data_IF_376942572139
#
_entry.id   IF_376942572139
#
_cell.length_a   1.000
_cell.length_b   1.000
_cell.length_c   1.000
_cell.angle_alpha   90.00
_cell.angle_beta   90.00
_cell.angle_gamma   90.00
#
_symmetry.space_group_name_H-M   'P 1'
#
loop_
_entity.id
_entity.type
_entity.pdbx_description
1 polymer ?
#
# COMPACT_ATOMS: atom_id res chain seq x y z
N UNK A 1 -17.46 34.90 -31.84
CA UNK A 1 -16.95 34.34 -30.29
C UNK A 1 -17.53 33.67 -30.24
N UNK A 2 -17.48 32.12 -29.67
CA UNK A 2 -18.09 31.35 -29.06
C UNK A 2 -17.50 30.87 -27.95
N UNK A 3 -18.42 31.17 -26.77
CA UNK A 3 -18.37 31.15 -25.40
C UNK A 3 -18.75 29.19 -25.22
N UNK A 4 -17.63 28.97 -24.77
CA UNK A 4 -18.24 27.14 -24.22
C UNK A 4 -18.26 27.11 -22.57
N UNK A 5 -19.11 26.32 -21.89
CA UNK A 5 -19.36 26.40 -20.30
C UNK A 5 -19.32 24.43 -20.26
N UNK A 6 -18.66 24.12 -19.22
CA UNK A 6 -18.91 22.86 -18.76
C UNK A 6 -19.50 22.58 -17.43
N UNK A 7 -20.37 21.63 -17.81
CA UNK A 7 -21.02 20.93 -16.32
C UNK A 7 -20.88 19.55 -16.30
N UNK A 8 -20.22 19.17 -15.42
CA UNK A 8 -20.36 17.65 -15.11
C UNK A 8 -21.90 17.04 -14.61
N UNK A 9 -22.32 15.98 -15.65
CA UNK A 9 -23.80 15.29 -14.68
C UNK A 9 -23.38 14.67 -13.97
N UNK A 10 -22.69 13.44 -13.86
CA UNK A 10 -22.30 12.70 -13.29
C UNK A 10 -21.17 12.43 -12.74
N UNK A 11 -20.42 12.06 -11.87
CA UNK A 11 -18.87 11.96 -10.93
C UNK A 11 -18.80 10.62 -11.45
N UNK A 12 -17.30 10.98 -11.77
CA UNK A 12 -16.54 8.90 -11.98
C UNK A 12 -16.97 7.85 -10.57
N UNK A 13 -17.46 6.92 -11.18
CA UNK A 13 -17.89 5.34 -10.03
C UNK A 13 -16.83 4.74 -10.20
N UNK A 14 -15.87 4.83 -11.59
CA UNK A 14 -14.63 3.56 -11.36
C UNK A 14 -13.59 3.89 -10.40
N UNK A 15 -13.37 2.83 -9.49
CA UNK A 15 -12.23 2.90 -8.10
C UNK A 15 -11.06 2.83 -8.76
N UNK A 16 -9.82 3.67 -8.58
CA UNK A 16 -8.55 3.82 -9.13
C UNK A 16 -7.71 3.28 -8.07
N UNK A 17 -7.66 4.02 -6.95
CA UNK A 17 -7.00 3.55 -5.51
C UNK A 17 -8.24 3.20 -4.40
N UNK A 18 -7.21 2.37 -3.55
CA UNK A 18 -8.11 2.32 -2.17
C UNK A 18 -7.10 1.81 -1.30
N UNK A 19 -7.31 2.43 0.16
CA UNK A 19 -6.19 2.34 1.22
C UNK A 19 -7.19 2.54 2.42
N UNK A 20 -6.98 1.53 3.57
CA UNK A 20 -7.49 1.60 4.26
C UNK A 20 -6.33 2.45 5.60
N UNK A 21 -6.73 3.37 6.45
CA UNK A 21 -6.64 4.07 7.43
C UNK A 21 -6.90 4.64 9.17
N UNK A 22 -6.60 5.19 9.93
CA UNK A 22 -7.23 5.38 11.12
C UNK A 22 -6.91 6.94 10.65
N UNK A 23 -8.12 7.72 10.20
CA UNK A 23 -8.04 9.44 10.13
C UNK A 23 -9.14 10.11 10.73
N UNK A 24 -10.49 9.46 10.63
CA UNK A 24 -11.18 9.93 11.43
C UNK A 24 -11.06 10.00 13.06
N UNK A 25 -10.64 9.19 13.71
CA UNK A 25 -10.20 8.19 14.79
C UNK A 25 -8.42 7.54 14.69
N UNK A 26 -8.35 6.96 16.32
CA UNK A 26 -6.69 7.05 16.32
C UNK A 26 -7.36 5.43 16.89
N UNK A 27 -6.33 4.53 16.23
CA UNK A 27 -5.95 2.81 16.98
C UNK A 27 -6.30 2.77 18.71
N UNK A 28 -6.52 3.66 18.98
CA UNK A 28 -6.38 3.35 20.42
C UNK A 28 -7.90 3.93 21.29
N UNK A 29 -8.41 4.77 20.46
CA UNK A 29 -9.80 5.01 20.51
C UNK A 29 -10.49 4.14 20.45
N UNK A 30 -11.07 3.09 21.47
CA UNK A 30 -12.39 2.35 22.02
C UNK A 30 -13.25 3.17 21.97
N UNK A 31 -14.11 3.18 21.04
CA UNK A 31 -15.48 3.83 21.16
C UNK A 31 -16.30 3.61 22.53
N UNK A 32 -16.41 4.57 23.38
CA UNK A 32 -16.57 4.05 24.33
C UNK A 32 -18.49 5.10 24.60
N UNK A 33 -19.62 4.10 23.47
CA UNK A 33 -20.32 4.66 23.96
C UNK A 33 -20.96 5.31 24.50
N UNK A 34 -21.63 6.55 24.62
CA UNK A 34 -21.59 7.67 26.62
C UNK A 34 -23.09 6.99 26.08
N UNK A 35 -23.65 6.13 26.77
CA UNK A 35 -25.10 5.49 26.99
C UNK A 35 -25.88 6.92 27.79
N UNK A 36 -26.14 7.94 27.51
CA UNK A 36 -27.19 8.64 28.82
C UNK A 36 -28.56 8.39 28.48
N UNK A 37 -28.19 7.17 29.52
CA UNK A 37 -29.57 6.75 30.46
C UNK A 37 -29.47 5.49 31.54
N UNK A 38 -29.40 5.85 32.25
CA UNK A 38 -30.36 5.40 33.81
C UNK A 38 -30.29 3.36 33.85
N UNK A 39 -30.24 3.10 34.90
CA UNK A 39 -30.07 1.43 35.32
C UNK A 39 -30.63 0.89 34.15
N UNK A 40 -29.07 -0.31 33.54
CA UNK A 40 -29.55 -2.00 33.54
C UNK A 40 -28.15 -2.54 33.96
N UNK A 41 -27.99 -3.26 34.82
CA UNK A 41 -26.62 -4.20 35.25
C UNK A 41 -27.38 -5.17 33.99
N UNK A 42 -26.36 -5.19 32.85
CA UNK A 42 -26.36 -6.43 31.85
C UNK A 42 -24.59 -6.29 32.13
N UNK A 43 -23.94 -7.32 31.99
CA UNK A 43 -22.99 -7.81 31.88
C UNK A 43 -22.17 -7.69 30.29
N UNK A 44 -21.96 -6.21 29.99
CA UNK A 44 -21.00 -5.89 28.73
C UNK A 44 -20.20 -7.29 28.52
N UNK A 45 -20.31 -8.33 27.53
CA UNK A 45 -19.02 -8.66 26.80
C UNK A 45 -18.34 -7.50 26.19
N UNK A 46 -17.30 -7.45 26.29
CA UNK A 46 -15.90 -6.23 25.74
C UNK A 46 -16.47 -6.64 24.19
N UNK A 47 -16.95 -5.78 23.39
CA UNK A 47 -16.67 -5.96 22.11
C UNK A 47 -15.48 -5.97 21.12
N UNK A 48 -14.85 -7.42 21.32
CA UNK A 48 -14.09 -7.88 20.79
C UNK A 48 -12.82 -6.79 19.49
N UNK A 49 -13.72 -6.10 19.12
CA UNK A 49 -13.59 -6.05 17.81
C UNK A 49 -12.69 -4.20 18.21
N UNK A 50 -11.33 -3.43 18.15
CA UNK A 50 -10.97 -2.44 18.00
C UNK A 50 -11.89 -1.59 17.09
N UNK A 51 -11.15 -0.03 17.15
CA UNK A 51 -11.58 0.22 16.20
C UNK A 51 -11.20 0.08 14.54
N UNK A 52 -12.23 -0.03 13.78
CA UNK A 52 -12.02 -0.35 12.05
C UNK A 52 -11.37 0.96 11.69
N UNK A 53 -10.27 0.41 10.53
CA UNK A 53 -9.96 1.38 9.59
C UNK A 53 -10.84 2.11 8.80
N UNK A 54 -10.50 3.60 8.58
CA UNK A 54 -11.72 3.72 7.94
C UNK A 54 -10.82 3.73 5.92
N UNK A 55 -12.12 3.54 5.33
CA UNK A 55 -11.50 2.90 3.81
C UNK A 55 -11.79 4.31 3.08
N UNK A 56 -10.66 4.54 2.40
CA UNK A 56 -10.38 5.94 1.89
C UNK A 56 -10.72 5.47 0.26
N UNK A 57 -11.23 5.79 -0.85
CA UNK A 57 -11.14 5.51 -2.20
C UNK A 57 -10.80 6.72 -2.86
N UNK A 58 -10.19 6.36 -4.08
CA UNK A 58 -10.40 7.59 -4.91
C UNK A 58 -11.20 6.82 -6.67
N UNK A 59 -11.78 7.63 -7.11
CA UNK A 59 -12.23 7.27 -8.30
C UNK A 59 -12.24 8.85 -9.55
N UNK A 60 -10.50 8.85 -10.08
CA UNK A 60 -10.31 9.68 -10.66
C UNK A 60 -10.51 11.16 -10.32
N UNK A 61 -10.75 12.14 -10.13
CA UNK A 61 -10.81 13.26 -9.58
C UNK A 61 -11.59 13.37 -8.27
N UNK A 62 -12.55 12.29 -7.79
CA UNK A 62 -12.95 12.21 -7.23
C UNK A 62 -12.90 11.71 -5.27
N UNK A 63 -12.39 11.93 -4.02
CA UNK A 63 -11.93 11.40 -3.14
C UNK A 63 -12.82 11.06 -1.88
N UNK A 64 -12.91 9.82 -1.60
CA UNK A 64 -14.41 9.55 -0.67
C UNK A 64 -13.47 8.69 0.24
N UNK A 65 -14.16 9.13 1.86
CA UNK A 65 -14.00 8.21 3.13
C UNK A 65 -15.33 8.22 3.60
N UNK A 66 -14.83 6.43 4.05
CA UNK A 66 -15.63 6.07 4.27
C UNK A 66 -15.54 5.13 5.87
N UNK A 67 -16.48 5.15 6.67
CA UNK A 67 -16.66 4.21 8.11
C UNK A 67 -17.20 2.73 7.90
N UNK A 68 -16.52 1.66 8.01
CA UNK A 68 -16.96 0.31 8.49
C UNK A 68 -18.04 0.14 9.06
N UNK A 69 -19.25 -0.18 9.06
CA UNK A 69 -20.03 -0.73 9.95
C UNK A 69 -20.65 -2.02 10.15
N UNK A 70 -20.34 -2.65 11.29
CA UNK A 70 -20.73 -3.94 11.74
C UNK A 70 -21.88 -4.32 12.21
N UNK A 71 -22.85 -5.26 11.65
CA UNK A 71 -24.22 -5.10 12.04
C UNK A 71 -23.86 -6.30 13.24
N UNK A 72 -23.77 -6.48 14.65
CA UNK A 72 -23.76 -7.89 15.19
C UNK A 72 -25.43 -8.42 15.47
N UNK A 73 -25.87 -9.55 15.53
CA UNK A 73 -26.47 -10.57 15.97
C UNK A 73 -26.80 -10.01 17.26
N UNK A 74 -28.19 -9.45 17.73
CA UNK A 74 -28.66 -9.68 18.64
C UNK A 74 -29.42 -10.82 19.07
N UNK A 75 -29.15 -11.71 19.83
CA UNK A 75 -29.60 -13.08 20.23
C UNK A 75 -31.15 -12.95 20.41
N UNK A 76 -32.04 -13.40 19.41
CA UNK A 76 -33.21 -13.40 19.64
C UNK A 76 -33.70 -14.92 18.98
N UNK A 77 -34.44 -15.27 20.17
CA UNK A 77 -35.10 -16.52 20.68
C UNK A 77 -34.68 -17.52 19.43
N UNK A 78 -34.48 -18.44 19.42
CA UNK A 78 -34.12 -19.78 18.98
C UNK A 78 -35.35 -20.08 17.81
N UNK A 79 -34.82 -20.00 16.42
CA UNK A 79 -35.13 -20.56 15.45
C UNK A 79 -34.33 -21.31 14.27
N UNK A 80 -34.45 -22.60 14.30
CA UNK A 80 -34.10 -23.49 13.38
C UNK A 80 -32.48 -23.79 12.71
N UNK A 81 -31.77 -25.20 13.16
CA UNK A 81 -30.33 -25.83 12.26
C UNK A 81 -30.39 -25.68 11.27
N UNK A 82 -30.95 -24.84 10.13
CA UNK A 82 -30.84 -25.10 8.98
C UNK A 82 -30.63 -24.73 7.96
N UNK A 83 -29.97 -23.54 7.98
CA UNK A 83 -29.11 -22.37 7.46
C UNK A 83 -27.83 -22.60 8.03
N UNK A 84 -26.79 -22.86 7.23
CA UNK A 84 -25.48 -22.94 7.25
C UNK A 84 -25.24 -21.40 6.36
N UNK A 85 -24.17 -21.15 6.95
CA UNK A 85 -22.75 -20.27 7.43
C UNK A 85 -22.74 -19.22 8.11
N UNK A 86 -21.98 -19.70 9.45
CA UNK A 86 -21.54 -19.29 10.24
C UNK A 86 -20.79 -17.80 9.83
N UNK A 87 -21.00 -16.65 9.35
CA UNK A 87 -20.36 -15.21 9.64
C UNK A 87 -20.25 -15.17 10.89
N UNK A 88 -18.99 -15.01 11.43
CA UNK A 88 -18.98 -14.78 12.90
C UNK A 88 -19.26 -14.20 13.99
N UNK A 89 -20.40 -14.28 14.34
CA UNK A 89 -21.83 -13.44 14.52
C UNK A 89 -22.09 -12.03 14.14
N UNK A 90 -21.37 -11.71 12.59
CA UNK A 90 -22.15 -10.95 11.98
C UNK A 90 -23.26 -10.52 11.01
N UNK A 91 -24.74 -9.89 10.84
CA UNK A 91 -24.75 -9.90 10.29
C UNK A 91 -25.03 -9.34 9.20
N UNK A 92 -24.44 -8.38 8.86
CA UNK A 92 -23.88 -7.43 7.53
C UNK A 92 -22.67 -6.96 8.46
N UNK A 93 -22.79 -6.20 6.78
CA UNK A 93 -21.24 -4.99 7.11
C UNK A 93 -21.86 -3.64 5.89
N UNK A 94 -21.38 -2.44 6.32
CA UNK A 94 -21.86 -1.59 5.28
C UNK A 94 -20.95 -0.69 5.68
N UNK A 95 -20.84 0.60 4.21
CA UNK A 95 -19.73 1.22 3.84
C UNK A 95 -20.94 2.73 4.39
N UNK A 96 -20.74 3.58 5.45
CA UNK A 96 -20.93 4.57 5.62
C UNK A 96 -19.78 6.16 4.65
N UNK A 97 -20.78 6.74 4.48
CA UNK A 97 -19.90 7.88 3.68
C UNK A 97 -19.30 9.12 4.86
N UNK A 98 -18.51 9.58 4.88
CA UNK A 98 -18.03 10.75 5.97
C UNK A 98 -17.63 11.58 5.07
N UNK A 99 -16.74 11.57 4.12
CA UNK A 99 -16.72 12.83 3.83
C UNK A 99 -16.22 12.42 2.12
N UNK A 100 -16.88 13.35 0.97
CA UNK A 100 -16.44 13.19 -0.64
C UNK A 100 -15.81 14.97 -0.72
N UNK A 101 -14.45 14.66 -1.34
CA UNK A 101 -14.17 15.77 -2.26
C UNK A 101 -14.28 15.62 -4.01
N UNK A 102 -14.23 16.93 -4.36
CA UNK A 102 -13.76 17.24 -5.54
C UNK A 102 -12.59 17.57 -5.80
N UNK A 103 -11.70 16.93 -6.65
CA UNK A 103 -10.16 17.50 -6.77
C UNK A 103 -9.99 17.98 -7.87
N UNK A 104 -9.07 18.98 -7.81
CA UNK A 104 -9.18 19.53 -9.21
C UNK A 104 -7.85 18.94 -10.45
N UNK A 105 -7.98 17.87 -9.88
CA UNK A 105 -6.59 16.82 -10.96
C UNK A 105 -7.47 15.54 -10.49
N UNK A 106 -6.76 14.87 -11.70
CA UNK A 106 -7.19 12.94 -11.32
C UNK A 106 -5.91 12.54 -10.29
N UNK A 107 -6.30 11.90 -9.08
CA UNK A 107 -5.50 10.98 -8.46
C UNK A 107 -4.94 9.85 -9.44
N UNK A 108 -2.84 10.31 -9.41
CA UNK A 108 -2.75 9.05 -10.14
C UNK A 108 -2.49 7.76 -9.18
N UNK A 109 -2.03 8.15 -7.74
CA UNK A 109 -1.62 7.03 -6.83
C UNK A 109 -1.67 7.54 -5.46
N UNK A 110 -2.52 6.64 -4.48
CA UNK A 110 -2.41 6.80 -3.22
C UNK A 110 -2.13 6.29 -2.02
N UNK A 111 -0.84 6.86 -1.16
CA UNK A 111 -0.85 5.89 0.22
C UNK A 111 -1.01 6.73 1.27
N UNK A 112 -1.05 5.94 2.61
CA UNK A 112 -1.65 5.88 3.95
C UNK A 112 -0.05 6.54 4.17
N UNK A 113 -0.26 7.37 5.49
CA UNK A 113 1.59 7.16 6.37
C UNK A 113 0.30 7.25 7.67
N UNK A 114 1.20 6.41 8.34
CA UNK A 114 0.82 6.30 9.69
C UNK A 114 2.01 6.76 10.44
N UNK A 115 1.88 7.17 11.61
CA UNK A 115 3.34 7.59 12.54
C UNK A 115 3.87 6.15 13.29
N UNK A 116 4.88 5.82 12.81
CA UNK A 116 5.28 4.43 13.43
C UNK A 116 5.19 4.70 14.89
N UNK A 117 4.43 4.34 15.58
CA UNK A 117 4.16 4.47 16.98
C UNK A 117 3.18 2.79 17.60
N UNK A 118 3.25 2.69 18.71
CA UNK A 118 2.48 1.00 19.36
C UNK A 118 0.98 1.10 19.04
N UNK A 119 0.38 0.14 19.27
CA UNK A 119 -0.75 0.78 19.69
C UNK A 119 -1.68 1.37 20.34
N UNK A 120 -0.86 1.99 21.52
CA UNK A 120 -1.39 2.95 22.22
C UNK A 120 -1.53 4.23 22.27
N UNK A 121 -0.66 4.59 20.67
CA UNK A 121 -0.73 6.13 20.37
C UNK A 121 -1.98 6.45 19.79
N UNK A 122 -2.49 7.78 20.21
CA UNK A 122 -3.47 8.29 19.84
C UNK A 122 -3.67 9.14 18.45
N UNK A 123 -2.43 8.50 17.58
CA UNK A 123 -2.22 9.45 16.59
C UNK A 123 -3.04 9.12 15.32
N UNK A 124 -3.22 9.74 14.60
CA UNK A 124 -4.34 10.11 12.99
C UNK A 124 -3.08 9.59 12.07
N UNK A 125 -3.64 9.09 11.22
CA UNK A 125 -3.12 8.79 9.58
C UNK A 125 -3.13 9.99 8.54
N UNK A 126 -2.37 10.06 7.89
CA UNK A 126 -2.76 11.10 6.80
C UNK A 126 -2.40 10.54 5.19
N UNK A 127 -3.11 11.10 4.81
CA UNK A 127 -3.22 10.58 3.02
C UNK A 127 -2.10 11.23 2.43
N UNK A 128 -1.21 10.63 1.47
CA UNK A 128 -0.52 11.47 0.26
C UNK A 128 -1.27 10.94 -1.17
N UNK A 129 -1.73 11.73 -1.70
CA UNK A 129 -2.11 12.10 -3.25
C UNK A 129 -0.72 12.58 -3.77
N UNK A 130 -0.40 11.51 -5.17
CA UNK A 130 -0.15 12.14 -6.76
C UNK A 130 -0.89 12.83 -7.32
N UNK A 131 -0.41 13.83 -8.61
CA UNK A 131 -1.54 14.42 -9.45
C UNK A 131 -0.29 13.61 -10.52
N UNK A 132 -0.90 14.00 -11.74
CA UNK A 132 -0.02 13.96 -12.94
C UNK A 132 0.91 14.83 -12.83
N UNK A 133 2.02 14.46 -13.43
CA UNK A 133 3.23 15.32 -13.68
C UNK A 133 4.25 14.99 -11.93
N UNK A 134 4.43 16.06 -11.43
CA UNK A 134 5.11 15.80 -10.14
C UNK A 134 4.62 16.90 -9.15
N UNK A 135 3.08 16.93 -8.80
CA UNK A 135 2.53 17.31 -7.79
C UNK A 135 2.16 15.86 -6.66
N UNK A 136 2.07 16.70 -5.74
CA UNK A 136 1.95 15.84 -4.40
C UNK A 136 1.33 16.63 -3.26
N UNK A 137 0.19 15.96 -2.83
CA UNK A 137 -0.70 17.03 -1.57
C UNK A 137 -0.48 15.65 -0.51
N UNK A 138 -0.49 16.27 0.86
CA UNK A 138 -0.44 15.64 2.11
C UNK A 138 -1.97 16.50 2.40
N UNK A 139 -2.96 15.24 2.88
CA UNK A 139 -3.73 15.30 4.26
C UNK A 139 -4.04 14.72 4.95
N UNK A 140 -4.41 15.56 5.94
CA UNK A 140 -4.80 15.45 7.44
C UNK A 140 -6.53 15.23 7.87
N UNK A 141 -7.32 14.44 8.78
CA UNK A 141 -8.71 15.00 8.76
C UNK A 141 -8.66 16.03 10.31
N UNK A 142 -9.27 17.11 9.72
CA UNK A 142 -9.32 18.12 10.98
C UNK A 142 -11.16 18.10 11.61
N UNK A 143 -10.81 17.91 12.93
CA UNK A 143 -11.71 17.71 13.66
C UNK A 143 -13.08 19.23 13.88
N UNK A 144 -12.17 20.18 13.66
CA UNK A 144 -12.92 21.47 13.81
C UNK A 144 -14.03 21.70 12.31
N UNK A 145 -13.36 21.27 11.38
CA UNK A 145 -13.98 20.96 10.08
C UNK A 145 -14.83 19.90 9.69
N UNK A 146 -14.84 19.13 10.13
CA UNK A 146 -14.66 17.58 10.39
C UNK A 146 -14.49 16.87 9.18
N UNK A 147 -13.81 17.22 8.68
CA UNK A 147 -13.27 17.10 7.25
C UNK A 147 -11.61 16.85 6.57
N UNK A 148 -11.33 16.94 5.62
CA UNK A 148 -10.12 16.71 5.43
C UNK A 148 -9.64 18.00 4.72
N UNK A 149 -7.96 18.22 5.39
CA UNK A 149 -7.70 19.47 5.15
C UNK A 149 -6.13 18.89 4.68
N UNK A 150 -5.42 20.35 3.67
CA UNK A 150 -4.18 19.88 3.12
C UNK A 150 -3.08 20.28 4.42
N UNK A 151 -2.16 19.37 4.43
CA UNK A 151 -1.26 19.92 5.48
C UNK A 151 0.00 20.11 4.61
N UNK A 152 0.01 19.58 3.40
CA UNK A 152 1.50 20.24 2.81
C UNK A 152 1.49 20.19 1.52
N UNK A 153 1.62 20.61 0.69
CA UNK A 153 1.73 20.44 -1.10
C UNK A 153 3.12 20.56 -1.37
N UNK A 154 3.66 19.44 -2.40
CA UNK A 154 4.95 19.39 -2.55
C UNK A 154 4.76 19.82 -4.72
N UNK A 155 5.81 20.28 -5.14
CA UNK A 155 5.81 20.73 -6.52
C UNK A 155 6.94 20.75 -7.22
N UNK A 156 6.98 20.26 -8.27
CA UNK A 156 8.46 19.73 -9.27
C UNK A 156 8.23 19.98 -10.32
N UNK A 157 7.59 20.96 -10.77
CA UNK A 157 7.53 21.32 -12.13
C UNK A 157 7.55 22.69 -12.57
N UNK A 158 7.90 23.66 -11.88
CA UNK A 158 8.47 25.29 -12.62
C UNK A 158 9.58 24.82 -13.74
N UNK A 159 10.33 25.99 -13.95
CA UNK A 159 11.31 26.15 -14.68
C UNK A 159 12.44 25.38 -14.50
N UNK A 160 12.85 25.58 -13.46
CA UNK A 160 13.94 24.58 -12.54
C UNK A 160 14.02 23.21 -12.52
N UNK A 161 12.72 22.87 -13.01
CA UNK A 161 12.63 21.14 -12.74
C UNK A 161 12.29 20.56 -14.39
N UNK A 162 12.23 21.61 -15.37
CA UNK A 162 12.26 20.84 -16.57
C UNK A 162 13.03 19.73 -17.22
N UNK A 163 14.41 19.94 -16.50
CA UNK A 163 15.05 19.13 -16.95
C UNK A 163 15.14 17.53 -16.10
N UNK A 164 14.51 17.68 -15.25
CA UNK A 164 14.00 16.57 -14.63
C UNK A 164 13.29 15.49 -15.75
N UNK A 165 12.87 15.74 -16.71
CA UNK A 165 11.55 15.18 -17.52
C UNK A 165 12.92 14.84 -18.59
N UNK A 166 13.71 14.97 -18.95
CA UNK A 166 15.04 14.87 -20.00
C UNK A 166 14.47 14.74 -21.43
N UNK A 167 13.69 16.24 -21.85
CA UNK A 167 13.45 16.01 -23.30
C UNK A 167 11.78 15.10 -23.55
N UNK A 168 11.08 13.98 -22.09
CA UNK A 168 9.98 13.77 -22.08
C UNK A 168 9.19 14.83 -22.09
N UNK A 169 7.95 13.85 -23.07
CA UNK A 169 6.77 15.22 -23.01
C UNK A 169 5.74 13.82 -22.52
N UNK A 170 6.08 13.30 -23.01
CA UNK A 170 5.02 11.68 -22.60
C UNK A 170 5.48 10.74 -21.54
N UNK A 171 4.79 10.38 -20.38
CA UNK A 171 5.39 8.89 -19.62
C UNK A 171 4.43 7.92 -19.72
N UNK A 172 4.71 6.61 -19.70
CA UNK A 172 3.71 5.60 -19.69
C UNK A 172 3.24 5.37 -18.43
N UNK A 173 3.32 5.90 -17.62
CA UNK A 173 3.17 6.15 -16.16
C UNK A 173 2.97 6.81 -15.30
N UNK A 174 2.16 6.86 -14.80
CA UNK A 174 2.43 8.49 -13.50
C UNK A 174 3.06 8.69 -12.84
N UNK A 175 2.80 9.47 -12.09
CA UNK A 175 3.52 9.21 -10.38
C UNK A 175 3.32 8.24 -9.20
N UNK A 176 4.27 7.30 -8.83
CA UNK A 176 3.86 6.65 -7.80
C UNK A 176 4.27 6.76 -6.66
N UNK A 177 2.84 7.03 -5.56
CA UNK A 177 3.96 7.07 -4.48
C UNK A 177 3.79 5.89 -3.61
N UNK A 178 4.49 5.52 -2.08
CA UNK A 178 4.53 4.19 -1.14
C UNK A 178 4.96 4.81 -0.34
N UNK A 179 4.85 4.37 1.17
CA UNK A 179 5.36 4.87 2.29
C UNK A 179 6.23 3.67 3.42
N UNK A 180 7.05 4.26 3.63
CA UNK A 180 7.99 3.43 4.87
C UNK A 180 6.84 2.59 5.79
N UNK A 181 6.44 1.40 6.03
CA UNK A 181 5.42 0.58 7.03
C UNK A 181 6.01 1.11 7.85
N UNK A 182 7.32 1.45 8.41
CA UNK A 182 7.56 2.25 10.11
C UNK A 182 6.99 3.79 9.82
N UNK A 183 6.66 4.53 9.10
CA UNK A 183 5.75 6.10 9.05
C UNK A 183 7.24 7.12 8.81
N UNK A 184 8.47 6.49 8.78
CA UNK A 184 9.50 7.39 8.93
C UNK A 184 9.84 7.92 7.40
N UNK A 185 9.20 7.70 6.45
CA UNK A 185 9.14 7.89 5.20
C UNK A 185 8.24 8.07 3.87
N UNK A 186 7.73 8.55 2.81
CA UNK A 186 7.35 8.65 1.56
C UNK A 186 8.16 8.15 0.78
N UNK A 187 8.12 7.39 -0.13
CA UNK A 187 8.79 8.07 -1.65
C UNK A 187 7.79 8.34 -2.70
N UNK A 188 7.59 8.99 -3.98
CA UNK A 188 6.85 8.93 -5.19
C UNK A 188 8.36 8.53 -6.23
N UNK A 189 7.86 7.91 -7.16
CA UNK A 189 8.46 7.88 -7.99
C UNK A 189 7.71 9.15 -8.96
N UNK A 190 8.33 9.67 -10.12
CA UNK A 190 8.28 10.59 -10.96
C UNK A 190 8.79 10.60 -12.11
N UNK A 191 8.65 10.70 -13.43
CA UNK A 191 8.98 10.69 -14.52
C UNK A 191 10.26 9.35 -15.10
N UNK A 192 9.81 8.17 -14.22
CA UNK A 192 10.39 6.72 -14.38
C UNK A 192 11.73 7.17 -13.35
N UNK A 193 12.46 8.04 -13.38
CA UNK A 193 13.75 7.97 -12.48
C UNK A 193 14.03 9.19 -11.48
N UNK A 194 12.88 9.72 -11.27
CA UNK A 194 12.88 10.88 -10.45
C UNK A 194 12.25 10.36 -9.05
N UNK A 195 13.23 9.93 -7.86
CA UNK A 195 12.15 9.49 -6.76
C UNK A 195 12.95 10.71 -5.77
N UNK A 196 11.25 11.11 -5.32
CA UNK A 196 11.01 12.17 -4.06
C UNK A 196 10.95 11.73 -2.93
N UNK A 197 11.89 11.87 -1.78
CA UNK A 197 11.35 11.20 -0.92
C UNK A 197 11.03 12.33 0.30
N UNK A 198 9.61 11.72 0.69
CA UNK A 198 8.77 12.87 1.41
C UNK A 198 9.51 12.13 3.23
N UNK A 199 9.72 13.37 3.65
CA UNK A 199 10.19 13.41 5.59
C UNK A 199 9.49 13.26 6.42
N UNK A 200 8.97 11.91 6.94
CA UNK A 200 7.75 12.31 8.22
C UNK A 200 8.54 12.97 9.34
N UNK A 201 7.60 13.51 9.92
CA UNK A 201 8.38 14.05 10.84
C UNK A 201 7.47 13.05 12.33
N UNK A 202 8.77 12.86 12.63
CA UNK A 202 9.50 11.56 13.88
C UNK A 202 8.98 12.56 15.37
N UNK A 203 7.98 11.76 15.99
CA UNK A 203 7.46 12.06 17.41
C UNK A 203 8.96 11.91 18.41
N UNK A 204 9.94 12.84 18.61
CA UNK A 204 11.08 12.75 19.23
C UNK A 204 12.01 13.44 18.87
N UNK A 205 12.02 14.11 17.67
CA UNK A 205 13.16 15.54 17.27
C UNK A 205 12.91 16.73 17.33
N UNK A 206 12.12 17.03 18.42
CA UNK A 206 11.30 18.56 18.78
C UNK A 206 12.02 19.01 20.12
N UNK A 207 13.38 19.23 19.77
CA UNK A 207 14.22 19.42 20.92
C UNK A 207 14.29 21.36 21.01
N UNK A 208 13.79 21.85 21.82
CA UNK A 208 13.99 23.51 21.73
C UNK A 208 13.22 24.33 20.63
N UNK A 209 11.78 25.02 21.00
CA UNK A 209 11.52 25.66 20.13
C UNK A 209 10.42 26.17 21.01
N UNK A 210 10.27 26.94 21.73
CA UNK A 210 9.61 27.58 22.67
C UNK A 210 8.74 28.67 22.37
N UNK A 211 7.55 27.96 21.48
CA UNK A 211 6.23 29.24 21.56
C UNK A 211 5.24 27.65 20.71
N UNK A 212 4.35 28.01 21.47
CA UNK A 212 2.85 27.37 21.29
C UNK A 212 2.83 26.27 22.20
N UNK A 213 2.55 26.25 23.36
CA UNK A 213 2.16 25.65 24.49
C UNK A 213 0.91 26.46 24.52
N UNK A 214 -0.15 26.20 24.11
CA UNK A 214 -1.50 26.45 23.76
C UNK A 214 -2.82 25.74 23.68
N UNK A 215 -2.63 24.21 23.95
CA UNK A 215 -4.21 23.64 24.48
C UNK A 215 -4.63 23.76 23.22
N UNK A 216 -4.17 22.34 22.61
CA UNK A 216 -5.44 21.43 21.69
C UNK A 216 -4.96 19.86 22.29
N UNK A 217 -5.59 19.40 22.95
CA UNK A 217 -5.67 17.92 23.39
C UNK A 217 -6.08 17.02 22.64
N UNK A 218 -5.56 17.30 21.29
CA UNK A 218 -6.48 16.27 20.33
C UNK A 218 -5.53 15.38 19.54
N UNK A 219 -5.93 14.45 18.92
CA UNK A 219 -4.91 13.08 18.17
C UNK A 219 -3.89 13.87 17.05
N UNK A 220 -2.85 14.01 17.45
CA UNK A 220 -2.02 14.56 16.47
C UNK A 220 -1.99 13.72 14.93
N UNK A 221 -1.56 14.04 13.67
CA UNK A 221 -1.57 13.41 12.32
C UNK A 221 0.03 13.33 11.98
N UNK A 222 -0.46 12.78 10.94
CA UNK A 222 1.03 12.07 10.53
C UNK A 222 1.37 13.55 9.43
N UNK A 223 2.71 13.81 9.84
CA UNK A 223 2.75 15.44 9.10
C UNK A 223 4.48 14.81 8.05
N UNK A 224 4.35 15.37 6.90
CA UNK A 224 5.63 15.60 6.13
C UNK A 224 6.11 16.86 6.49
N UNK A 225 7.10 16.92 6.99
CA UNK A 225 8.23 17.56 7.14
C UNK A 225 8.90 18.55 5.87
N UNK A 226 10.02 18.08 5.54
CA UNK A 226 10.75 18.23 4.06
C UNK A 226 10.54 16.62 2.99
N UNK A 227 10.92 17.49 1.98
CA UNK A 227 10.81 16.46 0.84
C UNK A 227 12.08 16.90 0.10
N UNK A 228 13.08 16.09 -0.20
CA UNK A 228 14.29 15.72 -1.76
C UNK A 228 14.43 14.79 -2.75
N UNK A 229 15.11 15.42 -3.46
CA UNK A 229 14.90 14.43 -4.63
C UNK A 229 15.96 13.19 -4.33
N UNK A 230 16.11 12.33 -4.97
CA UNK A 230 17.22 11.46 -5.91
C UNK A 230 17.05 10.91 -7.27
N UNK A 231 18.11 11.07 -7.75
CA UNK A 231 18.44 11.20 -9.50
C UNK A 231 18.65 9.22 -9.18
N UNK A 232 17.59 8.39 -9.86
CA UNK A 232 18.20 7.13 -10.05
C UNK A 232 19.09 6.49 -10.52
N UNK A 233 19.09 7.28 -11.95
CA UNK A 233 20.32 7.38 -13.20
C UNK A 233 21.41 7.27 -11.96
N UNK A 234 22.01 7.58 -11.05
CA UNK A 234 22.95 8.23 -10.32
C UNK A 234 23.58 7.36 -9.76
N UNK A 235 22.48 6.39 -9.32
CA UNK A 235 22.37 4.80 -8.60
C UNK A 235 22.45 3.82 -9.57
N UNK A 236 22.88 3.66 -10.68
CA UNK A 236 23.04 3.16 -12.18
C UNK A 236 21.42 2.26 -12.58
N UNK A 237 20.68 3.16 -11.97
CA UNK A 237 19.19 2.29 -12.45
C UNK A 237 19.20 2.93 -13.72
N UNK A 238 18.13 2.47 -14.52
CA UNK A 238 17.45 2.95 -15.54
C UNK A 238 16.26 2.40 -16.30
N UNK A 239 15.56 1.70 -16.00
CA UNK A 239 13.98 1.31 -16.22
C UNK A 239 13.88 1.32 -15.00
N UNK A 240 13.15 1.68 -14.39
CA UNK A 240 12.11 1.25 -12.88
C UNK A 240 10.94 1.29 -13.50
N UNK A 241 10.48 -0.19 -12.86
CA UNK A 241 9.23 -0.83 -13.34
C UNK A 241 8.72 -0.78 -11.86
N UNK A 242 8.89 -1.15 -10.40
CA UNK A 242 8.18 -0.63 -9.16
C UNK A 242 9.23 -0.32 -8.33
N UNK A 243 8.73 0.39 -7.31
CA UNK A 243 9.26 0.18 -5.60
C UNK A 243 8.53 -0.47 -4.31
N UNK A 244 9.41 -0.50 -3.50
CA UNK A 244 8.26 -0.35 -2.04
C UNK A 244 9.27 -0.65 -0.93
N UNK A 245 9.17 -0.02 0.19
CA UNK A 245 9.75 -0.11 1.13
C UNK A 245 9.50 -1.59 1.93
N UNK A 246 10.24 -1.94 2.78
CA UNK A 246 10.48 -3.30 3.56
C UNK A 246 10.36 -3.23 4.88
N UNK A 247 10.02 -3.84 5.86
CA UNK A 247 10.39 -4.24 6.99
C UNK A 247 11.58 -4.86 7.39
N UNK A 248 11.39 -4.62 8.90
CA UNK A 248 12.55 -5.25 9.62
C UNK A 248 14.21 -4.41 9.71
N UNK A 249 14.33 -3.37 9.11
CA UNK A 249 15.35 -2.41 8.95
C UNK A 249 15.23 -1.09 10.02
N UNK A 250 16.19 -0.63 10.84
CA UNK A 250 16.50 0.25 12.09
C UNK A 250 15.99 2.03 10.59
N UNK A 251 16.82 1.63 9.65
CA UNK A 251 16.49 2.85 8.74
C UNK A 251 15.63 2.62 7.68
N UNK A 252 14.56 3.10 7.00
CA UNK A 252 13.75 3.30 6.04
C UNK A 252 14.70 2.36 4.61
N UNK A 253 14.30 0.95 4.35
CA UNK A 253 14.76 0.45 3.36
C UNK A 253 13.70 0.54 1.73
N UNK A 254 14.44 1.22 1.04
CA UNK A 254 13.91 0.72 -0.67
C UNK A 254 14.03 0.09 -1.27
N UNK A 255 13.39 -0.96 -1.74
CA UNK A 255 13.94 -1.80 -3.03
C UNK A 255 12.78 -1.45 -4.51
N UNK A 256 13.99 -1.41 -4.75
CA UNK A 256 13.69 -0.70 -6.48
C UNK A 256 13.92 -1.92 -7.19
N UNK A 257 12.69 -2.25 -8.28
CA UNK A 257 12.55 -3.15 -9.09
C UNK A 257 13.40 -2.43 -10.32
N UNK A 258 13.63 -2.83 -11.00
CA UNK A 258 14.42 -2.44 -12.60
C UNK A 258 15.14 -3.25 -13.49
N UNK A 259 15.37 -2.62 -14.68
CA UNK A 259 15.80 -3.22 -15.47
C UNK A 259 17.29 -2.46 -16.13
N UNK A 260 18.14 -3.55 -16.40
CA UNK A 260 19.39 -2.43 -17.20
C UNK A 260 19.47 -2.50 -18.58
N UNK A 261 18.91 -3.25 -19.05
CA UNK A 261 18.53 -4.02 -20.32
C UNK A 261 17.07 -4.05 -21.08
N UNK A 262 15.80 -3.37 -21.52
CA UNK A 262 14.66 -3.74 -21.74
C UNK A 262 14.69 -4.96 -22.93
N UNK A 263 13.74 -5.66 -22.09
CA UNK A 263 12.80 -6.95 -23.32
C UNK A 263 11.79 -7.24 -23.37
N UNK A 264 11.09 -7.77 -24.00
CA UNK A 264 9.60 -8.23 -24.48
C UNK A 264 9.52 -9.47 -24.82
N UNK A 265 8.32 -9.87 -24.88
CA UNK A 265 8.30 -11.37 -24.83
C UNK A 265 8.81 -11.91 -25.98
N UNK A 266 8.36 -11.71 -27.13
CA UNK A 266 8.94 -12.19 -28.74
C UNK A 266 10.90 -11.89 -28.63
N UNK A 267 11.53 -11.03 -27.87
CA UNK A 267 12.99 -11.15 -27.25
C UNK A 267 13.05 -12.20 -26.53
N UNK A 268 12.28 -13.15 -25.80
CA UNK A 268 12.94 -13.79 -24.64
C UNK A 268 14.15 -14.59 -24.98
N UNK A 269 14.08 -15.09 -26.38
CA UNK A 269 15.16 -16.29 -27.30
C UNK A 269 16.24 -15.81 -27.37
N UNK A 270 16.53 -14.50 -27.19
CA UNK A 270 18.00 -13.77 -27.29
C UNK A 270 18.27 -13.52 -25.91
N UNK A 271 17.38 -12.21 -24.73
CA UNK A 271 17.61 -12.05 -24.06
C UNK A 271 16.43 -11.90 -22.80
N UNK A 272 16.74 -12.51 -22.00
CA UNK A 272 15.45 -12.77 -21.09
C UNK A 272 15.95 -13.37 -19.47
N UNK A 273 15.73 -13.09 -18.86
CA UNK A 273 16.44 -12.56 -16.99
C UNK A 273 16.98 -11.33 -16.92
N UNK A 274 16.01 -10.15 -17.17
CA UNK A 274 16.56 -8.53 -17.78
C UNK A 274 16.48 -7.98 -16.11
N UNK A 275 15.68 -7.99 -15.78
CA UNK A 275 15.18 -7.65 -13.92
C UNK A 275 16.31 -7.76 -12.66
N UNK A 276 16.39 -6.69 -11.97
CA UNK A 276 16.66 -7.19 -10.88
C UNK A 276 16.54 -5.91 -9.84
N UNK A 277 16.92 -6.56 -8.97
CA UNK A 277 16.35 -5.39 -7.45
C UNK A 277 17.22 -4.97 -6.75
N UNK A 278 17.02 -3.61 -6.22
CA UNK A 278 18.06 -2.88 -5.59
C UNK A 278 17.74 -2.57 -4.18
N UNK A 279 18.44 -2.87 -2.98
CA UNK A 279 17.62 -2.26 -1.98
C UNK A 279 18.33 -1.29 -1.24
N UNK A 280 17.63 0.11 -1.08
CA UNK A 280 18.56 0.75 -0.41
C UNK A 280 18.39 1.65 0.89
N UNK A 281 19.44 2.13 1.28
CA UNK A 281 18.87 2.32 3.03
C UNK A 281 18.65 3.57 2.87
N UNK A 282 17.66 4.38 3.36
CA UNK A 282 17.71 5.80 3.07
C UNK A 282 17.35 6.24 4.26
N UNK A 283 18.22 7.38 4.45
CA UNK A 283 19.10 8.16 5.44
C UNK A 283 18.83 9.38 5.17
N UNK A 284 17.40 9.57 5.83
CA UNK A 284 16.88 11.08 5.50
C UNK A 284 17.46 12.28 6.29
N UNK A 285 17.90 12.28 7.15
CA UNK A 285 19.51 13.02 7.78
C UNK A 285 19.99 13.47 6.68
N UNK A 286 21.13 12.60 6.36
CA UNK A 286 21.86 12.98 5.57
C UNK A 286 21.95 12.35 4.37
N UNK A 287 20.76 12.83 4.01
CA UNK A 287 20.34 12.40 2.44
C UNK A 287 21.10 11.54 1.82
N UNK A 288 21.78 10.26 2.77
CA UNK A 288 22.63 9.39 1.63
C UNK A 288 21.88 8.31 1.77
N UNK A 289 22.19 7.38 0.29
CA UNK A 289 21.25 6.34 0.21
C UNK A 289 22.18 4.89 0.03
N UNK A 290 23.00 4.56 1.00
CA UNK A 290 23.76 3.08 0.12
C UNK A 290 23.08 2.24 -0.03
N UNK A 291 23.37 1.10 -1.16
CA UNK A 291 22.96 -0.12 -1.79
C UNK A 291 23.53 -0.91 -0.47
N UNK A 292 22.28 -2.14 -0.09
CA UNK A 292 22.87 -2.75 1.36
C UNK A 292 22.97 -4.22 0.28
N UNK A 293 22.06 -4.47 -0.34
CA UNK A 293 21.69 -5.65 -1.42
C UNK A 293 21.09 -5.53 -2.61
N UNK A 294 21.58 -6.25 -3.32
CA UNK A 294 20.75 -6.68 -4.92
C UNK A 294 20.92 -7.72 -5.13
N UNK A 295 19.59 -8.52 -5.91
CA UNK A 295 19.40 -9.30 -6.72
C UNK A 295 19.17 -9.08 -8.18
N UNK A 296 20.15 -9.96 -9.50
CA UNK A 296 20.03 -10.01 -10.60
C UNK A 296 19.46 -11.09 -10.83
N UNK A 297 19.22 -11.00 -12.36
CA UNK A 297 18.63 -12.17 -12.78
C UNK A 297 17.45 -12.57 -12.55
N UNK A 298 16.37 -11.76 -12.48
CA UNK A 298 15.54 -12.01 -12.32
C UNK A 298 14.49 -11.99 -13.76
N UNK A 299 13.34 -12.75 -13.98
CA UNK A 299 12.71 -12.74 -14.76
C UNK A 299 12.35 -11.32 -15.85
N UNK A 300 12.45 -11.44 -16.69
CA UNK A 300 11.84 -10.17 -17.54
C UNK A 300 10.55 -9.42 -17.21
N UNK A 301 9.10 -10.40 -16.80
CA UNK A 301 8.19 -10.87 -17.01
C UNK A 301 7.84 -9.94 -15.38
N UNK A 302 8.71 -9.61 -14.86
CA UNK A 302 8.68 -9.06 -13.07
C UNK A 302 7.95 -7.24 -13.03
N UNK A 303 7.40 -7.43 -12.45
CA UNK A 303 6.30 -5.82 -12.73
C UNK A 303 6.08 -5.22 -11.62
N UNK A 304 6.11 -5.84 -10.38
CA UNK A 304 5.41 -5.37 -9.66
C UNK A 304 6.05 -6.04 -8.02
N UNK A 305 6.75 -5.14 -6.92
CA UNK A 305 6.89 -5.74 -5.87
C UNK A 305 5.90 -5.09 -4.40
N UNK A 306 6.14 -6.29 -3.38
CA UNK A 306 5.00 -6.16 -2.53
C UNK A 306 6.33 -7.10 -1.08
N UNK A 307 6.12 -6.07 -0.42
CA UNK A 307 6.92 -6.06 0.87
C UNK A 307 6.46 -6.97 1.96
N UNK A 308 7.08 -7.98 2.53
CA UNK A 308 6.55 -8.70 3.26
C UNK A 308 6.65 -8.20 4.53
N UNK A 309 5.60 -8.30 5.62
CA UNK A 309 5.46 -7.72 6.72
C UNK A 309 6.15 -8.08 7.68
N UNK A 310 5.98 -7.56 8.82
CA UNK A 310 7.27 -8.10 10.09
C UNK A 310 6.27 -9.50 10.38
N UNK A 311 6.51 -10.56 10.99
CA UNK A 311 8.42 -10.49 11.17
C UNK A 311 8.78 -11.02 10.22
N UNK A 312 8.71 -11.79 9.26
CA UNK A 312 9.30 -12.56 8.09
C UNK A 312 10.15 -11.15 7.47
N UNK A 313 9.63 -10.07 7.11
CA UNK A 313 10.60 -9.02 6.35
C UNK A 313 11.06 -9.57 4.82
N UNK A 314 11.53 -8.95 4.28
CA UNK A 314 12.00 -9.35 2.63
C UNK A 314 11.06 -8.71 1.75
N UNK A 315 11.03 -9.41 0.67
CA UNK A 315 10.08 -8.47 -0.99
C UNK A 315 9.44 -9.82 -1.43
N UNK A 316 8.20 -9.68 -1.93
CA UNK A 316 8.37 -10.49 -3.04
C UNK A 316 8.30 -9.91 -4.47
N UNK A 317 8.99 -10.48 -5.55
CA UNK A 317 8.75 -10.19 -6.89
C UNK A 317 7.65 -10.74 -7.67
N UNK A 318 7.09 -9.89 -7.88
CA UNK A 318 5.75 -10.92 -9.19
C UNK A 318 5.75 -10.49 -10.27
N UNK A 319 6.08 -11.91 -10.80
CA UNK A 319 5.91 -11.74 -12.35
C UNK A 319 4.81 -12.19 -13.01
N UNK A 320 4.67 -12.61 -14.32
CA UNK A 320 3.37 -12.98 -15.04
C UNK A 320 3.49 -14.20 -15.04
N UNK A 321 4.32 -15.14 -14.75
CA UNK A 321 4.60 -16.23 -14.36
C UNK A 321 5.33 -17.03 -13.46
N UNK A 322 6.14 -16.23 -12.57
CA UNK A 322 6.58 -16.47 -11.50
C UNK A 322 6.62 -15.87 -10.10
N UNK A 323 6.31 -16.16 -9.33
CA UNK A 323 6.81 -15.05 -7.66
C UNK A 323 8.01 -15.71 -7.41
N UNK A 324 9.10 -14.44 -6.92
CA UNK A 324 10.47 -14.57 -6.27
C UNK A 324 10.16 -13.73 -4.83
N UNK A 325 10.70 -14.73 -3.75
CA UNK A 325 10.83 -14.24 -2.49
C UNK A 325 12.45 -14.01 -2.35
N UNK A 326 12.86 -12.59 -2.20
CA UNK A 326 14.33 -12.01 -1.51
C UNK A 326 14.53 -11.46 0.15
N UNK A 327 15.11 -12.01 0.43
CA UNK A 327 16.22 -11.13 1.48
C UNK A 327 17.21 -10.58 1.43
N UNK A 328 17.90 -9.90 2.11
CA UNK A 328 19.57 -10.31 2.40
C UNK A 328 19.90 -11.79 2.41
N UNK A 329 19.86 -12.32 3.00
CA UNK A 329 19.78 -13.39 3.23
C UNK A 329 19.51 -15.29 2.84
N UNK A 330 18.05 -14.86 2.06
CA UNK A 330 17.50 -15.91 1.36
C UNK A 330 16.80 -15.09 0.42
N UNK A 331 16.68 -16.40 -0.82
CA UNK A 331 15.97 -16.10 -2.12
C UNK A 331 15.22 -17.50 -2.41
N UNK A 332 13.82 -17.30 -2.68
CA UNK A 332 13.09 -18.73 -3.21
C UNK A 332 12.35 -17.83 -4.79
N UNK A 333 12.13 -18.97 -4.90
CA UNK A 333 11.28 -19.31 -6.22
C UNK A 333 10.20 -19.93 -6.73
N UNK A 334 8.89 -19.39 -7.07
CA UNK A 334 7.98 -20.37 -7.35
C UNK A 334 7.62 -20.00 -8.54
N UNK A 335 7.58 -20.93 -9.81
CA UNK A 335 6.71 -21.26 -11.03
C UNK A 335 5.03 -21.41 -10.96
N UNK A 336 4.45 -20.28 -11.40
CA UNK A 336 3.08 -20.28 -11.61
C UNK A 336 2.84 -21.28 -12.96
N UNK A 337 3.42 -21.63 -14.06
CA UNK A 337 2.88 -21.84 -15.01
C UNK A 337 4.11 -22.52 -16.07
N UNK A 338 3.61 -23.14 -16.90
CA UNK A 338 4.81 -23.90 -18.05
C UNK A 338 5.60 -23.08 -18.73
N UNK A 339 5.22 -21.65 -18.67
CA UNK A 339 5.79 -20.21 -19.44
C UNK A 339 7.51 -19.69 -18.57
N UNK A 340 7.28 -19.94 -17.00
CA UNK A 340 8.02 -20.05 -16.08
C UNK A 340 9.54 -20.18 -16.67
N UNK A 341 10.34 -19.93 -17.47
CA UNK A 341 11.41 -19.90 -17.79
C UNK A 341 12.94 -19.63 -16.71
N UNK A 342 12.97 -21.01 -16.39
CA UNK A 342 14.07 -21.01 -15.57
C UNK A 342 15.19 -19.89 -15.81
N UNK A 343 16.22 -19.73 -14.54
CA UNK A 343 17.59 -19.38 -15.19
C UNK A 343 18.83 -20.08 -15.68
N UNK A 344 19.04 -19.90 -17.09
CA UNK A 344 20.55 -20.85 -16.86
C UNK A 344 21.23 -21.36 -16.03
N UNK A 345 21.52 -22.59 -15.84
CA UNK A 345 22.16 -23.41 -14.48
C UNK A 345 21.58 -23.19 -12.98
N UNK A 346 20.20 -22.39 -12.67
CA UNK A 346 19.92 -22.75 -11.95
C UNK A 346 19.42 -23.86 -10.85
N UNK A 347 19.12 -24.11 -9.61
CA UNK A 347 18.15 -25.29 -8.99
C UNK A 347 16.68 -25.26 -9.46
N UNK A 348 16.56 -26.62 -9.48
CA UNK A 348 14.71 -26.31 -10.19
C UNK A 348 14.17 -25.29 -9.01
N UNK A 349 13.64 -24.90 -9.74
CA UNK A 349 12.45 -23.96 -9.20
C UNK A 349 10.97 -24.61 -9.34
N UNK A 350 10.57 -24.34 -7.63
CA UNK A 350 9.67 -25.38 -6.97
C UNK A 350 8.20 -24.74 -7.67
N UNK A 351 7.19 -25.43 -8.57
CA UNK A 351 6.24 -25.66 -9.58
C UNK A 351 5.03 -25.41 -8.61
N UNK A 352 4.16 -24.12 -8.85
CA UNK A 352 2.73 -24.25 -8.32
C UNK A 352 1.77 -25.61 -8.78
N UNK A 353 1.01 -26.38 -7.74
CA UNK A 353 0.20 -27.20 -8.41
C UNK A 353 -1.27 -27.42 -9.09
N UNK A 354 -0.75 -26.04 -9.68
CA UNK A 354 -1.98 -25.55 -11.27
C UNK A 354 -1.39 -24.42 -11.77
N UNK A 355 -2.07 -24.48 -12.70
CA UNK A 355 -1.34 -22.91 -14.06
C UNK A 355 -2.04 -22.09 -13.37
N UNK A 356 -1.25 -21.12 -13.04
CA UNK A 356 -1.84 -19.52 -13.32
C UNK A 356 -0.68 -18.61 -14.09
N UNK A 357 -1.69 -17.33 -14.58
CA UNK A 357 -0.89 -16.34 -14.61
C UNK A 357 -1.41 -15.08 -13.77
N UNK A 358 -0.33 -14.50 -13.26
CA UNK A 358 -0.41 -13.25 -12.53
C UNK A 358 -0.47 -11.82 -13.48
N UNK A 359 -0.16 -12.36 -14.93
CA UNK A 359 -0.28 -10.83 -15.27
C UNK A 359 -1.21 -9.59 -14.99
N UNK A 360 -1.00 -8.28 -14.73
CA UNK A 360 -2.54 -7.53 -13.92
C UNK A 360 -2.68 -7.75 -12.39
N UNK A 361 -1.82 -8.67 -12.00
CA UNK A 361 -2.82 -9.01 -10.40
C UNK A 361 -2.57 -8.13 -9.63
N UNK A 362 -3.80 -8.09 -8.76
CA UNK A 362 -3.19 -7.62 -7.21
C UNK A 362 -3.19 -8.32 -6.28
N UNK A 363 -2.52 -7.39 -4.76
CA UNK A 363 -1.96 -8.08 -4.29
C UNK A 363 -2.26 -7.79 -2.99
N UNK A 364 -2.76 -7.86 -1.87
CA UNK A 364 -2.55 -7.56 -0.60
C UNK A 364 -2.14 -8.51 0.71
N UNK A 365 -1.61 -8.34 1.98
CA UNK A 365 -1.61 -8.72 2.64
C UNK A 365 -2.92 -9.13 3.86
N UNK A 366 -3.27 -10.30 3.93
CA UNK A 366 -4.19 -10.70 4.83
C UNK A 366 -3.56 -10.89 6.22
N UNK A 367 -2.86 -11.45 6.59
CA UNK A 367 -1.42 -12.15 7.37
C UNK A 367 -0.28 -11.74 7.27
N UNK A 368 0.59 -11.55 7.95
CA UNK A 368 2.08 -11.22 8.09
C UNK A 368 2.84 -12.48 6.84
N UNK A 369 2.22 -13.83 6.50
CA UNK A 369 2.81 -14.76 6.50
C UNK A 369 1.66 -15.33 4.74
N UNK A 370 0.32 -14.76 5.14
CA UNK A 370 -1.00 -14.85 3.79
C UNK A 370 -0.92 -13.92 2.91
N UNK A 371 -0.91 -13.78 1.51
CA UNK A 371 -1.56 -12.42 0.97
C UNK A 371 -2.91 -13.13 -0.18
N UNK A 372 -3.18 -12.30 -0.22
CA UNK A 372 -4.60 -12.55 -1.48
C UNK A 372 -3.92 -11.62 -2.55
N UNK A 373 -4.14 -12.45 -3.88
CA UNK A 373 -4.09 -12.59 -5.25
C UNK A 373 -5.21 -12.11 -5.65
N UNK A 374 -5.71 -11.22 -6.64
CA UNK A 374 -6.69 -10.89 -7.35
C UNK A 374 -6.20 -11.16 -8.86
N UNK A 375 -6.68 -12.00 -9.37
CA UNK A 375 -6.14 -12.07 -11.33
C UNK A 375 -6.70 -11.21 -12.17
N UNK A 376 -6.53 -11.04 -13.26
CA UNK A 376 -7.34 -10.70 -14.25
C UNK A 376 -7.91 -11.04 -14.55
N UNK A 377 -8.98 -12.19 -13.86
CA UNK A 377 -10.15 -13.11 -14.62
C UNK A 377 -10.96 -13.09 -13.41
N UNK A 378 -10.38 -12.31 -12.39
CA UNK A 378 -11.40 -11.92 -10.94
C UNK A 378 -11.53 -13.06 -10.06
N UNK A 379 -10.41 -14.23 -10.40
CA UNK A 379 -10.20 -15.53 -9.64
C UNK A 379 -9.54 -14.92 -8.14
N UNK A 380 -9.33 -15.24 -7.35
CA UNK A 380 -9.13 -15.17 -5.99
C UNK A 380 -8.08 -16.54 -5.45
N UNK A 381 -6.61 -15.97 -5.09
CA UNK A 381 -5.87 -16.82 -4.95
C UNK A 381 -5.05 -16.61 -3.71
N UNK A 382 -4.71 -17.29 -3.10
CA UNK A 382 -3.98 -16.93 -2.01
C UNK A 382 -2.85 -17.54 -1.81
N UNK A 383 -1.75 -16.61 -1.46
CA UNK A 383 -0.13 -17.26 -0.65
C UNK A 383 0.16 -16.85 0.46
N UNK A 384 1.35 -18.20 0.35
CA UNK A 384 1.50 -18.69 1.33
C UNK A 384 2.57 -18.60 1.88
N UNK A 385 3.38 -18.00 2.77
CA UNK A 385 5.05 -18.05 3.05
C UNK A 385 4.96 -19.03 4.05
N UNK A 386 6.32 -19.66 4.05
CA UNK A 386 6.26 -20.95 5.66
C UNK A 386 7.91 -20.38 5.79
N UNK A 387 7.83 -19.87 6.89
CA UNK A 387 8.79 -19.30 7.31
C UNK A 387 9.54 -20.12 8.54
N UNK A 388 10.85 -20.78 8.36
CA UNK A 388 11.45 -21.32 9.65
C UNK A 388 12.07 -20.71 10.20
N UNK A 389 12.03 -19.46 11.40
CA UNK A 389 13.31 -18.53 11.67
C UNK A 389 14.35 -19.38 11.96
N UNK A 390 14.55 -21.02 12.23
CA UNK A 390 16.06 -21.48 12.72
C UNK A 390 17.07 -21.58 11.59
N UNK A 391 16.32 -21.82 10.49
CA UNK A 391 17.14 -22.48 9.27
C UNK A 391 17.35 -21.21 8.12
N UNK A 392 16.47 -19.86 8.42
CA UNK A 392 16.29 -18.74 7.70
C UNK A 392 15.68 -19.18 6.16
N UNK A 393 14.86 -20.14 6.77
CA UNK A 393 14.28 -20.72 5.37
C UNK A 393 12.87 -20.50 4.95
N UNK A 394 13.08 -19.69 3.80
CA UNK A 394 11.25 -18.90 3.46
C UNK A 394 11.17 -19.80 2.39
N UNK A 395 9.59 -20.75 2.35
CA UNK A 395 9.10 -21.59 1.16
C UNK A 395 7.72 -20.36 0.79
N UNK A 396 7.35 -20.73 -0.49
CA UNK A 396 6.81 -19.88 -1.21
C UNK A 396 5.14 -20.85 -2.06
N UNK A 397 4.33 -21.01 -1.18
CA UNK A 397 3.26 -21.75 -1.75
C UNK A 397 1.63 -20.91 -2.13
N UNK A 398 0.96 -21.40 -3.40
CA UNK A 398 -0.09 -20.65 -3.84
C UNK A 398 -1.59 -21.38 -4.13
N UNK A 399 -2.84 -21.42 -3.49
CA UNK A 399 -3.44 -22.27 -3.29
C UNK A 399 -4.72 -20.95 -4.09
N UNK A 400 -5.60 -22.07 -4.80
CA UNK A 400 -6.69 -21.62 -4.94
C UNK A 400 -7.28 -21.05 -3.35
N UNK A 401 -8.33 -20.00 -3.36
CA UNK A 401 -9.50 -19.80 -2.52
C UNK A 401 -10.55 -20.90 -2.48
N UNK A 402 -10.75 -21.64 -1.22
CA UNK A 402 -11.43 -22.78 -1.16
C UNK A 402 -12.74 -21.60 -1.05
N UNK A 403 -13.99 -21.98 -1.90
CA UNK A 403 -15.18 -21.43 -2.25
C UNK A 403 -16.17 -20.99 -0.78
N UNK A 404 -15.58 -21.14 -0.22
CA UNK A 404 -15.96 -20.94 1.75
C UNK A 404 -15.44 -19.62 2.61
N UNK A 405 -14.01 -19.46 1.77
CA UNK A 405 -12.94 -18.37 2.78
C UNK A 405 -12.78 -17.57 2.33
N UNK A 406 -14.18 -16.08 2.80
CA UNK A 406 -13.29 -14.47 2.95
C UNK A 406 -12.93 -14.17 3.82
N UNK A 407 -11.38 -14.34 3.67
CA UNK A 407 -10.81 -13.68 4.79
C UNK A 407 -10.54 -12.27 5.17
N UNK A 408 -11.53 -12.18 6.60
CA UNK A 408 -11.47 -10.84 7.23
C UNK A 408 -10.03 -10.57 8.03
N UNK A 409 -9.09 -9.80 7.75
CA UNK A 409 -8.09 -9.55 8.78
C UNK A 409 -7.23 -8.29 8.08
N UNK A 410 -7.34 -6.82 8.58
CA UNK A 410 -6.68 -5.50 8.27
C UNK A 410 -6.91 -4.51 7.22
N UNK A 411 -7.27 -5.51 5.81
CA UNK A 411 -7.97 -4.94 4.56
C UNK A 411 -8.93 -4.96 3.93
N UNK A 412 -9.76 -4.52 3.80
CA UNK A 412 -11.85 -4.67 3.08
C UNK A 412 -10.83 -4.79 2.01
N UNK A 413 -11.33 -5.77 1.60
CA UNK A 413 -11.32 -6.15 0.16
C UNK A 413 -12.80 -5.81 -0.86
N UNK A 414 -13.10 -5.38 -1.21
CA UNK A 414 -13.86 -4.87 -2.83
C UNK A 414 -14.16 -5.64 -3.52
N UNK A 415 -15.25 -7.05 -3.38
CA UNK A 415 -15.00 -7.69 -4.73
C UNK A 415 -16.22 -6.86 -5.29
N UNK A 416 -16.53 -6.48 -6.61
CA UNK A 416 -17.19 -6.24 -7.14
C UNK A 416 -17.90 -7.44 -8.25
N UNK A 417 -18.82 -7.81 -7.80
CA UNK A 417 -19.82 -9.00 -8.26
C UNK A 417 -20.34 -8.18 -9.88
N UNK A 418 -20.64 -8.78 -10.88
CA UNK A 418 -21.56 -8.15 -11.91
C UNK A 418 -22.89 -8.70 -11.60
#
# INVERSE_FOLDING_TARGET
MSFAAYKMMQWSTGIDNCAAGFLTHSRAESVSLQADDLDAEWSSRPSRVGPLPNLVVTAANVLEVYTVRIQEDQPTKATDPRRGTLLDGIEGASLELVCHYRLHGNVETMAVLSIGGGDASRKRDSIILTFADAKISVLEYDDSIHGLRTSSLHCFEGPEWLHLKRGREQFARGPVVKVDPQGRCGGALVYDLQMIILKATQAGSGLVGDDDALGFSGAVAARVESSYMINLRDLDMRHVKDFTFVHGYIEPVMVILHERELTWAGRVSWKHHTCMISALSISTTLKQHPLIWSAANLPHDAYKLLAVPSPIGGVLVIGANTVHYHSQSASCSLALNSYAVSPDNSQEILRSSFNVELDSANATWLLSDVALLSTKTGELLLLTLVYDGRFDYVDVGIDSTPSELIPWGRNLILHHGN
#
